data_IF_558469897826
#
_entry.id   IF_558469897826
#
_cell.length_a   1.000
_cell.length_b   1.000
_cell.length_c   1.000
_cell.angle_alpha   90.00
_cell.angle_beta   90.00
_cell.angle_gamma   90.00
#
_symmetry.space_group_name_H-M   'P 1'
#
loop_
_entity.id
_entity.type
_entity.pdbx_description
1 polymer ?
#
# COMPACT_ATOMS: atom_id res chain seq x y z
N UNK A 1 -8.15 -4.37 -15.60
CA UNK A 1 -9.27 -5.48 -15.32
C UNK A 1 -9.40 -5.38 -13.79
N UNK A 2 -9.61 -4.24 -12.98
CA UNK A 2 -9.09 -4.45 -11.49
C UNK A 2 -10.53 -3.76 -11.14
N UNK A 3 -11.76 -3.69 -11.91
CA UNK A 3 -12.76 -2.35 -11.71
C UNK A 3 -14.19 -3.26 -11.26
N UNK A 4 -14.01 -4.52 -10.89
CA UNK A 4 -14.94 -5.74 -11.32
C UNK A 4 -15.45 -5.92 -9.75
N UNK A 5 -14.99 -5.60 -8.67
CA UNK A 5 -15.29 -6.32 -7.60
C UNK A 5 -15.45 -5.51 -6.62
N UNK A 6 -15.84 -4.23 -6.80
CA UNK A 6 -16.17 -3.65 -5.27
C UNK A 6 -17.42 -3.65 -4.82
N UNK A 7 -18.16 -4.45 -4.54
CA UNK A 7 -19.60 -4.86 -4.74
C UNK A 7 -20.08 -4.73 -2.83
N UNK A 8 -19.23 -4.75 -2.19
CA UNK A 8 -19.41 -4.74 -0.87
C UNK A 8 -18.62 -3.78 0.14
N UNK A 9 -19.58 -3.04 0.98
CA UNK A 9 -18.82 -1.89 2.10
C UNK A 9 -17.28 -2.45 2.72
N UNK A 10 -17.12 -3.61 2.16
CA UNK A 10 -15.48 -4.15 2.68
C UNK A 10 -14.63 -4.59 1.64
N UNK A 11 -13.37 -4.23 1.88
CA UNK A 11 -11.95 -4.81 0.89
C UNK A 11 -11.96 -5.88 1.34
N UNK A 12 -11.69 -6.79 0.07
CA UNK A 12 -11.55 -7.73 -0.13
C UNK A 12 -10.10 -8.14 -0.54
N UNK A 13 -9.24 -8.17 -0.15
CA UNK A 13 -8.38 -8.72 -0.37
C UNK A 13 -7.72 -10.68 -1.19
N UNK A 14 -8.87 -10.72 -1.82
CA UNK A 14 -9.22 -12.10 -2.86
C UNK A 14 -9.78 -13.13 -1.08
N UNK A 15 -9.14 -14.11 -0.57
CA UNK A 15 -10.10 -14.74 -0.03
C UNK A 15 -10.02 -14.68 1.42
N UNK A 16 -9.14 -12.89 1.73
CA UNK A 16 -8.59 -12.53 2.98
C UNK A 16 -9.74 -11.72 3.26
N UNK A 17 -11.14 -12.32 4.09
CA UNK A 17 -12.12 -12.01 4.82
C UNK A 17 -11.89 -11.74 6.19
N UNK A 18 -12.71 -10.63 6.65
CA UNK A 18 -13.03 -11.09 8.38
C UNK A 18 -12.80 -12.47 8.85
N UNK A 19 -13.88 -13.32 7.96
CA UNK A 19 -13.60 -14.46 8.96
C UNK A 19 -12.40 -15.17 9.13
N UNK A 20 -11.86 -15.22 8.05
CA UNK A 20 -10.70 -15.86 7.58
C UNK A 20 -9.50 -15.13 8.51
N UNK A 21 -9.38 -13.89 8.65
CA UNK A 21 -8.57 -13.32 10.18
C UNK A 21 -8.98 -13.66 11.37
N UNK A 22 -10.07 -13.64 11.90
CA UNK A 22 -10.65 -14.47 12.70
C UNK A 22 -10.36 -15.32 13.48
N UNK A 23 -10.35 -16.59 12.10
CA UNK A 23 -9.71 -17.72 12.40
C UNK A 23 -8.18 -18.09 12.65
N UNK A 24 -7.51 -17.14 11.64
CA UNK A 24 -5.87 -17.08 11.89
C UNK A 24 -5.09 -16.23 13.44
N UNK A 25 -6.29 -15.60 13.75
CA UNK A 25 -5.90 -14.82 15.16
C UNK A 25 -6.19 -15.95 16.37
N UNK A 26 -7.65 -16.61 16.26
CA UNK A 26 -7.90 -17.44 17.18
C UNK A 26 -6.54 -18.61 17.26
N UNK A 27 -6.06 -18.92 16.05
CA UNK A 27 -5.12 -20.07 15.89
C UNK A 27 -3.94 -19.73 16.59
N UNK A 28 -3.52 -18.24 16.36
CA UNK A 28 -1.97 -17.72 17.25
C UNK A 28 -2.39 -17.66 18.68
N UNK A 29 -3.36 -17.26 18.95
CA UNK A 29 -3.83 -17.22 20.06
C UNK A 29 -4.17 -18.68 21.10
N UNK A 30 -4.59 -19.73 20.66
CA UNK A 30 -4.65 -21.14 20.85
C UNK A 30 -3.03 -21.76 21.04
N UNK A 31 -2.46 -21.04 20.62
CA UNK A 31 -0.80 -21.21 20.37
C UNK A 31 0.01 -20.91 21.84
N UNK A 32 -0.82 -19.97 22.34
CA UNK A 32 -0.23 -19.79 23.74
C UNK A 32 0.08 -17.83 23.04
N UNK A 33 -0.09 -17.10 22.30
CA UNK A 33 -0.08 -15.53 21.61
C UNK A 33 -0.90 -15.02 23.05
N UNK A 34 -0.32 -13.99 23.20
CA UNK A 34 -1.43 -13.11 24.57
C UNK A 34 -1.93 -11.74 23.53
N UNK A 35 -1.13 -11.71 22.14
CA UNK A 35 -1.38 -10.87 21.75
C UNK A 35 -0.85 -11.49 19.51
N UNK A 36 -2.10 -11.05 18.84
CA UNK A 36 -1.70 -11.29 17.46
C UNK A 36 -2.54 -9.93 16.96
N UNK A 37 -1.48 -9.28 15.96
CA UNK A 37 -1.81 -8.63 14.93
C UNK A 37 -1.33 -9.51 13.21
N UNK A 38 -2.40 -8.91 12.51
CA UNK A 38 -2.24 -9.19 11.00
C UNK A 38 -2.44 -7.85 10.62
N UNK A 39 -1.25 -7.21 9.67
CA UNK A 39 -1.38 -6.40 8.91
C UNK A 39 -1.27 -6.81 7.56
N UNK A 40 -3.10 -6.39 6.44
CA UNK A 40 -2.32 -6.88 4.98
C UNK A 40 -2.48 -5.46 4.13
N UNK A 41 -1.36 -5.64 3.10
CA UNK A 41 -1.49 -4.68 2.77
C UNK A 41 -1.43 -4.89 0.92
N UNK A 42 -2.37 -4.44 0.07
CA UNK A 42 -2.01 -4.43 -1.20
C UNK A 42 -1.84 -3.08 -2.02
N UNK A 43 -0.65 -2.86 -2.76
CA UNK A 43 -0.10 -1.49 -3.70
C UNK A 43 -0.42 -1.82 -5.21
N UNK A 44 -1.15 -0.72 -5.49
CA UNK A 44 -1.15 -0.61 -7.33
C UNK A 44 -0.31 0.61 -7.46
N UNK A 45 1.14 0.54 -7.70
CA UNK A 45 1.88 1.87 -8.17
C UNK A 45 2.12 1.96 -9.50
N UNK A 46 2.16 3.55 -9.91
CA UNK A 46 2.29 3.47 -11.61
C UNK A 46 2.93 4.91 -11.73
N UNK A 47 4.34 4.84 -12.77
CA UNK A 47 5.26 6.06 -12.63
C UNK A 47 5.07 6.44 -14.25
N UNK A 48 5.36 7.84 -14.49
CA UNK A 48 5.09 8.61 -15.98
C UNK A 48 6.32 9.34 -15.79
N UNK A 49 7.23 9.57 -16.46
CA UNK A 49 8.63 10.25 -16.95
C UNK A 49 8.34 10.83 -17.84
N UNK A 50 8.55 12.29 -18.20
CA UNK A 50 8.54 12.88 -19.43
C UNK A 50 10.02 13.81 -19.78
N UNK A 51 10.86 13.62 -20.33
CA UNK A 51 11.54 14.28 -20.96
C UNK A 51 11.67 15.18 -22.20
N UNK A 52 11.83 16.77 -22.25
CA UNK A 52 11.46 17.56 -23.35
C UNK A 52 10.07 17.16 -23.81
N UNK A 53 9.68 17.03 -24.84
CA UNK A 53 8.48 16.27 -26.02
C UNK A 53 8.16 14.59 -25.89
N UNK A 54 8.77 14.02 -25.06
CA UNK A 54 8.26 12.42 -25.15
C UNK A 54 8.29 12.22 -23.56
N UNK A 55 7.30 10.76 -23.70
CA UNK A 55 7.30 10.22 -22.80
C UNK A 55 8.36 9.17 -22.56
N UNK A 56 9.34 9.23 -21.89
CA UNK A 56 10.46 8.34 -21.21
C UNK A 56 10.64 6.99 -21.06
N UNK A 57 9.33 6.99 -19.90
CA UNK A 57 9.26 6.26 -19.09
C UNK A 57 7.88 5.91 -18.59
N UNK A 58 7.39 4.30 -18.79
CA UNK A 58 5.75 4.43 -17.65
C UNK A 58 6.42 2.82 -17.11
N UNK A 59 5.98 3.19 -15.88
CA UNK A 59 6.20 1.81 -15.11
C UNK A 59 5.57 1.42 -14.00
N UNK A 60 4.14 0.57 -14.49
CA UNK A 60 3.47 0.07 -13.25
C UNK A 60 4.41 -1.56 -12.31
N UNK A 61 3.91 -1.10 -11.04
CA UNK A 61 4.18 -2.34 -9.62
C UNK A 61 3.26 -2.70 -9.54
N UNK A 62 3.17 -3.61 -8.65
CA UNK A 62 2.22 -4.42 -7.79
C UNK A 62 2.70 -5.06 -6.53
N UNK A 63 2.29 -4.55 -5.73
CA UNK A 63 2.48 -5.27 -4.41
C UNK A 63 1.88 -5.70 -3.24
N UNK A 64 1.92 -7.12 -2.15
CA UNK A 64 0.77 -7.65 -1.67
C UNK A 64 1.59 -8.42 -0.98
N UNK A 65 1.23 -8.21 0.52
CA UNK A 65 1.87 -9.16 1.61
C UNK A 65 0.79 -8.92 2.59
N UNK A 66 1.06 -9.71 3.91
CA UNK A 66 0.67 -9.34 5.21
C UNK A 66 2.35 -9.65 5.95
N UNK A 67 1.95 -8.54 6.97
CA UNK A 67 2.92 -8.71 7.87
C UNK A 67 1.86 -9.33 9.34
N UNK A 68 2.21 -10.32 10.02
CA UNK A 68 2.23 -11.18 11.37
C UNK A 68 2.82 -10.65 12.50
N UNK A 69 1.99 -10.02 13.72
CA UNK A 69 3.10 -9.42 14.76
C UNK A 69 2.40 -10.14 16.01
N UNK A 70 3.23 -10.99 16.71
CA UNK A 70 3.18 -11.73 18.13
C UNK A 70 3.83 -11.43 19.15
N UNK A 71 2.65 -10.88 20.31
CA UNK A 71 3.40 -10.65 21.51
C UNK A 71 3.61 -12.05 22.51
N UNK A 72 4.17 -11.92 23.26
CA UNK A 72 4.06 -12.93 24.11
C UNK A 72 4.91 -12.04 25.72
N UNK A 73 4.36 -11.76 26.45
CA UNK A 73 4.60 -11.26 27.83
C UNK A 73 5.87 -10.35 27.14
N UNK A 74 6.70 -9.85 27.42
CA UNK A 74 8.09 -9.14 26.76
C UNK A 74 8.77 -9.57 25.59
N UNK A 75 8.32 -10.52 24.87
CA UNK A 75 8.89 -11.10 23.76
C UNK A 75 7.81 -10.51 22.82
N UNK A 76 8.49 -10.16 21.53
CA UNK A 76 7.85 -10.53 19.99
C UNK A 76 8.17 -10.69 18.85
N UNK A 77 7.41 -11.61 17.79
CA UNK A 77 7.68 -12.20 17.09
C UNK A 77 7.50 -11.46 16.08
N UNK A 78 8.04 -10.95 14.31
CA UNK A 78 7.28 -10.42 13.12
C UNK A 78 7.47 -11.43 12.19
N UNK A 79 6.35 -11.82 11.26
CA UNK A 79 6.74 -12.70 10.34
C UNK A 79 6.04 -11.88 8.99
N UNK A 80 6.80 -11.76 8.10
CA UNK A 80 5.68 -11.13 6.64
C UNK A 80 6.13 -12.56 5.91
N UNK A 81 4.80 -12.43 4.84
CA UNK A 81 4.37 -13.22 3.94
C UNK A 81 4.01 -12.57 2.85
N UNK A 82 3.78 -13.18 1.48
CA UNK A 82 3.00 -12.97 0.28
C UNK A 82 1.76 -13.87 0.15
N UNK A 83 2.26 -15.46 0.72
CA UNK A 83 0.94 -16.30 0.90
C UNK A 83 -0.05 -15.66 1.66
N UNK A 84 -0.87 -15.45 1.06
CA UNK A 84 -2.92 -15.05 1.46
C UNK A 84 -3.39 -15.92 2.05
N UNK A 85 -3.13 -17.16 1.54
CA UNK A 85 -3.84 -17.87 1.55
C UNK A 85 -4.22 -18.83 3.14
N UNK A 86 -5.26 -19.16 3.80
CA UNK A 86 -5.13 -19.69 5.30
C UNK A 86 -4.22 -20.55 5.49
N UNK A 87 -3.70 -21.31 4.68
CA UNK A 87 -2.27 -22.05 5.12
C UNK A 87 -0.87 -21.69 4.82
N UNK A 88 -0.49 -20.15 4.34
CA UNK A 88 0.30 -19.18 4.50
C UNK A 88 0.24 -18.63 5.62
N UNK A 89 -0.91 -18.15 5.91
CA UNK A 89 -0.94 -16.98 6.77
C UNK A 89 -0.99 -17.64 8.45
N UNK A 90 -1.56 -19.26 8.78
CA UNK A 90 -1.32 -20.29 9.88
C UNK A 90 0.09 -20.63 9.79
N UNK A 91 1.15 -20.88 8.49
CA UNK A 91 2.25 -20.96 8.57
C UNK A 91 3.23 -20.11 9.33
N UNK A 92 2.42 -18.63 8.91
CA UNK A 92 3.75 -17.66 9.38
C UNK A 92 2.78 -17.35 10.68
N UNK A 93 2.15 -17.62 11.18
CA UNK A 93 1.81 -17.46 12.54
C UNK A 93 2.12 -18.70 13.20
N UNK A 94 2.76 -19.93 13.04
CA UNK A 94 3.30 -20.77 13.99
C UNK A 94 5.03 -20.06 13.78
N UNK A 95 5.38 -19.71 12.32
CA UNK A 95 6.53 -18.91 12.33
C UNK A 95 7.49 -18.38 13.17
N UNK A 96 6.25 -17.39 13.76
CA UNK A 96 6.46 -16.66 14.49
C UNK A 96 6.06 -16.42 15.96
N UNK A 97 5.49 -17.59 16.30
CA UNK A 97 5.05 -18.32 17.70
C UNK A 97 6.47 -19.33 17.86
N UNK A 98 7.19 -19.85 17.39
CA UNK A 98 8.33 -20.27 17.00
C UNK A 98 9.47 -19.62 17.65
N UNK A 99 9.83 -18.77 16.88
CA UNK A 99 10.71 -17.43 17.15
C UNK A 99 10.51 -17.10 18.86
N UNK A 100 9.83 -17.26 19.56
CA UNK A 100 9.35 -16.48 20.89
C UNK A 100 9.95 -17.62 22.14
N UNK A 101 10.13 -19.08 21.40
CA UNK A 101 9.90 -20.35 22.25
C UNK A 101 9.09 -20.28 23.23
N UNK A 102 7.86 -19.94 23.08
CA UNK A 102 6.62 -19.90 23.95
C UNK A 102 6.76 -21.53 24.51
N UNK A 103 6.65 -21.43 25.66
CA UNK A 103 7.02 -22.84 26.68
C UNK A 103 5.69 -22.81 27.67
N UNK A 104 4.52 -21.13 28.02
CA UNK A 104 3.49 -21.04 28.82
C UNK A 104 2.39 -21.43 28.02
N UNK A 105 1.75 -22.41 28.37
CA UNK A 105 0.25 -22.53 28.03
C UNK A 105 -0.86 -21.42 28.41
N UNK A 106 -0.90 -20.54 29.14
CA UNK A 106 -1.74 -19.58 29.50
C UNK A 106 -1.81 -18.63 28.14
N UNK A 107 -3.59 -18.86 28.00
CA UNK A 107 -4.55 -18.24 26.79
C UNK A 107 -4.71 -17.13 27.11
N UNK A 108 -4.93 -15.99 26.28
CA UNK A 108 -6.03 -14.87 26.80
C UNK A 108 -6.95 -15.32 26.04
N UNK A 109 -8.10 -14.51 26.33
CA UNK A 109 -9.33 -14.80 25.35
C UNK A 109 -9.51 -13.44 24.42
N UNK A 110 -10.19 -14.26 22.93
CA UNK A 110 -9.96 -13.36 21.88
C UNK A 110 -11.62 -13.53 21.79
N UNK A 111 -12.71 -12.75 21.44
CA UNK A 111 -14.08 -12.56 21.61
C UNK A 111 -14.43 -12.22 20.15
N UNK A 112 -13.70 -12.06 18.67
CA UNK A 112 -13.79 -11.89 17.49
C UNK A 112 -13.19 -10.39 17.62
N UNK A 113 -13.36 -10.35 16.04
CA UNK A 113 -13.20 -8.51 15.72
C UNK A 113 -14.64 -7.93 15.45
N UNK A 114 -14.59 -6.92 16.54
CA UNK A 114 -15.81 -6.41 16.78
C UNK A 114 -15.88 -4.97 16.97
N UNK A 115 -14.99 -4.72 16.75
CA UNK A 115 -14.54 -3.16 16.67
C UNK A 115 -14.07 -2.88 15.17
N UNK A 116 -15.20 -2.67 14.37
CA UNK A 116 -14.97 -3.05 13.00
C UNK A 116 -14.60 -1.10 12.45
N UNK A 117 -13.56 -0.64 12.17
CA UNK A 117 -14.03 0.76 11.57
C UNK A 117 -13.24 0.37 9.98
N UNK A 118 -14.06 1.30 9.10
CA UNK A 118 -14.03 1.48 7.88
C UNK A 118 -13.95 2.98 7.67
N UNK A 119 -12.34 3.65 7.18
CA UNK A 119 -12.01 4.84 7.07
C UNK A 119 -12.28 4.71 5.41
N UNK A 120 -12.23 4.13 4.18
CA UNK A 120 -12.72 3.43 3.20
C UNK A 120 -14.07 4.43 2.78
N UNK A 121 -14.71 4.68 3.43
CA UNK A 121 -16.16 5.33 2.78
C UNK A 121 -15.93 5.94 2.68
N UNK A 122 -15.93 7.29 2.93
CA UNK A 122 -15.43 8.70 2.27
C UNK A 122 -14.57 8.65 1.12
N UNK A 123 -13.83 7.83 0.91
CA UNK A 123 -12.94 7.82 -0.20
C UNK A 123 -13.17 7.23 -1.08
N UNK A 124 -14.31 6.75 -1.70
CA UNK A 124 -14.81 5.43 -2.70
C UNK A 124 -15.52 6.71 -3.77
N UNK A 125 -15.49 7.63 -3.66
CA UNK A 125 -15.89 8.82 -4.69
C UNK A 125 -14.61 9.23 -5.86
N UNK A 126 -13.98 9.37 -5.55
CA UNK A 126 -12.41 9.66 -6.15
C UNK A 126 -11.52 8.78 -6.73
N UNK A 127 -11.64 7.19 -6.25
CA UNK A 127 -11.42 6.01 -7.10
C UNK A 127 -11.57 5.70 -8.25
N UNK A 128 -12.72 6.04 -8.64
CA UNK A 128 -13.25 6.19 -9.45
C UNK A 128 -13.02 8.04 -10.81
N UNK A 129 -12.64 8.20 -9.99
CA UNK A 129 -12.12 9.71 -10.77
C UNK A 129 -10.65 9.66 -11.14
N UNK A 130 -9.79 8.75 -11.11
CA UNK A 130 -8.56 8.69 -11.28
C UNK A 130 -7.88 8.73 -12.64
N UNK A 131 -7.39 9.66 -12.80
CA UNK A 131 -6.99 9.53 -14.45
C UNK A 131 -6.17 8.28 -14.86
N UNK A 132 -6.82 7.74 -16.43
CA UNK A 132 -5.95 7.00 -16.75
C UNK A 132 -4.06 6.62 -17.19
N UNK A 133 -3.26 6.24 -16.76
CA UNK A 133 -1.98 6.46 -17.57
C UNK A 133 -2.07 6.97 -18.53
N UNK A 134 -2.56 7.00 -19.72
CA UNK A 134 -2.69 7.90 -20.97
C UNK A 134 -3.03 9.25 -20.59
N UNK A 135 -4.45 9.53 -19.96
CA UNK A 135 -4.47 10.81 -19.53
C UNK A 135 -3.90 11.66 -19.14
N UNK A 136 -2.91 11.03 -17.92
CA UNK A 136 -1.84 11.69 -17.59
C UNK A 136 -0.52 11.99 -17.81
N UNK A 137 -0.46 10.91 -18.88
CA UNK A 137 0.92 11.07 -19.96
C UNK A 137 0.90 12.15 -20.66
N UNK A 138 -0.22 12.22 -21.16
CA UNK A 138 -1.10 13.57 -22.07
C UNK A 138 -0.71 14.58 -21.97
N UNK A 139 -0.93 14.78 -20.06
CA UNK A 139 -1.34 16.00 -19.18
C UNK A 139 0.19 16.34 -18.84
N UNK A 140 0.45 15.32 -18.58
CA UNK A 140 2.42 15.70 -18.32
C UNK A 140 3.31 15.92 -19.69
N UNK A 141 3.37 15.75 -20.83
CA UNK A 141 3.44 16.48 -22.08
C UNK A 141 3.40 17.69 -22.10
N UNK A 142 1.77 18.03 -21.94
CA UNK A 142 1.52 19.22 -22.38
C UNK A 142 2.15 20.04 -21.08
N UNK A 143 2.17 19.68 -20.06
CA UNK A 143 2.76 20.42 -19.09
C UNK A 143 4.43 20.77 -19.13
N UNK A 144 4.81 20.00 -19.91
CA UNK A 144 6.75 20.07 -20.20
C UNK A 144 6.69 21.29 -21.12
N UNK A 145 5.75 20.75 -22.22
CA UNK A 145 5.89 21.81 -22.99
C UNK A 145 5.67 23.31 -23.27
N UNK A 146 5.01 23.18 -21.86
CA UNK A 146 4.47 24.65 -21.84
C UNK A 146 5.74 25.50 -21.31
N UNK A 147 6.43 24.88 -20.97
CA UNK A 147 8.10 25.39 -20.03
C UNK A 147 8.74 26.03 -21.20
N UNK A 148 8.48 26.94 -21.62
CA UNK A 148 9.32 28.26 -22.60
C UNK A 148 10.66 28.27 -22.61
N UNK A 149 11.26 27.87 -23.90
CA UNK A 149 12.69 27.89 -24.00
C UNK A 149 13.01 29.28 -24.82
N UNK A 150 13.42 30.17 -23.99
CA UNK A 150 13.69 31.76 -24.35
C UNK A 150 15.59 31.43 -24.51
N UNK A 151 15.73 31.32 -25.78
CA UNK A 151 16.99 31.57 -26.34
C UNK A 151 18.30 30.52 -25.29
N UNK A 152 17.48 29.80 -23.94
CA UNK A 152 18.80 29.20 -23.13
C UNK A 152 18.55 27.72 -23.48
N UNK A 153 19.68 26.90 -23.11
CA UNK A 153 19.63 25.81 -22.95
C UNK A 153 19.34 25.02 -21.86
N UNK A 154 17.70 24.81 -22.15
CA UNK A 154 17.30 24.06 -20.91
C UNK A 154 16.47 23.08 -21.10
N UNK A 155 17.19 21.62 -20.27
CA UNK A 155 16.48 20.57 -19.67
C UNK A 155 15.06 20.69 -18.61
N UNK A 156 14.08 19.92 -19.83
CA UNK A 156 12.18 19.52 -19.11
C UNK A 156 12.23 18.38 -19.11
N UNK A 157 12.04 18.50 -17.50
CA UNK A 157 11.76 17.09 -17.29
C UNK A 157 10.16 17.00 -16.60
N UNK A 158 9.61 16.52 -16.47
CA UNK A 158 7.85 15.96 -15.82
C UNK A 158 8.01 14.94 -14.98
N UNK A 159 7.79 14.34 -13.69
CA UNK A 159 7.36 13.20 -13.83
C UNK A 159 6.02 12.84 -12.54
N UNK A 160 5.85 11.73 -12.89
CA UNK A 160 4.06 11.44 -12.39
C UNK A 160 4.68 10.28 -11.76
N UNK A 161 3.79 9.97 -10.09
CA UNK A 161 3.59 9.23 -9.47
C UNK A 161 2.23 8.98 -8.67
N UNK A 162 2.16 7.83 -8.76
CA UNK A 162 0.88 7.49 -7.94
C UNK A 162 0.82 5.60 -7.53
N UNK A 163 -0.17 5.78 -6.10
CA UNK A 163 0.52 5.06 -5.46
C UNK A 163 -1.67 4.47 -4.82
N UNK A 164 -1.74 3.44 -5.27
CA UNK A 164 -2.98 3.40 -4.77
C UNK A 164 -2.93 2.25 -3.72
N UNK A 165 -3.09 2.64 -2.63
CA UNK A 165 -2.54 1.54 -1.36
C UNK A 165 -4.01 1.25 -0.15
N UNK A 166 -4.13 -0.07 -0.38
CA UNK A 166 -5.64 -0.77 0.53
C UNK A 166 -4.54 -1.71 1.25
N UNK A 167 -5.61 -1.50 2.89
CA UNK A 167 -4.48 -2.02 3.94
C UNK A 167 -5.97 -2.71 4.44
N UNK A 168 -5.73 -3.56 5.34
CA UNK A 168 -6.66 -4.24 6.60
C UNK A 168 -5.49 -4.87 7.38
N UNK A 169 -6.25 -4.20 9.24
CA UNK A 169 -5.62 -4.40 10.04
C UNK A 169 -6.34 -4.87 11.61
N UNK A 170 -6.16 -6.46 11.79
CA UNK A 170 -6.86 -7.24 12.16
C UNK A 170 -6.30 -7.33 13.48
N UNK A 171 -6.90 -7.59 14.60
CA UNK A 171 -5.84 -7.83 16.15
C UNK A 171 -6.72 -8.45 16.83
N UNK A 172 -6.07 -9.45 18.26
CA UNK A 172 -6.79 -9.86 19.01
C UNK A 172 -7.40 -8.98 20.20
N UNK A 173 -7.28 -8.13 19.98
CA UNK A 173 -8.12 -7.07 20.98
C UNK A 173 -9.80 -6.85 20.10
N UNK A 174 -9.58 -7.49 19.39
CA UNK A 174 -11.26 -7.26 18.34
C UNK A 174 -11.29 -5.93 17.14
N UNK A 175 -9.73 -5.53 17.00
CA UNK A 175 -9.75 -4.69 15.82
C UNK A 175 -10.12 -4.89 15.06
N UNK A 176 -10.57 -4.69 13.73
CA UNK A 176 -10.64 -4.90 12.15
C UNK A 176 -11.00 -3.26 11.71
N UNK A 177 -10.06 -3.17 11.08
CA UNK A 177 -9.91 -1.79 10.09
C UNK A 177 -9.48 -1.87 8.77
N UNK A 178 -10.12 -1.54 7.76
CA UNK A 178 -9.92 -1.35 6.23
C UNK A 178 -9.75 0.06 6.13
N UNK A 179 -8.40 0.41 5.21
CA UNK A 179 -8.68 2.15 4.43
C UNK A 179 -7.89 1.89 3.18
N UNK A 180 -8.51 2.46 2.53
CA UNK A 180 -7.82 3.05 1.29
C UNK A 180 -7.21 4.27 0.76
N UNK A 181 -6.29 4.11 0.44
CA UNK A 181 -5.15 5.68 0.53
C UNK A 181 -4.62 5.65 -1.16
N UNK A 182 -5.11 7.46 -1.68
CA UNK A 182 -4.13 7.31 -2.74
C UNK A 182 -3.14 8.40 -2.59
N UNK A 183 -1.97 8.18 -3.39
CA UNK A 183 -0.99 8.95 -3.50
C UNK A 183 -0.83 9.59 -4.46
N UNK A 184 -0.12 10.74 -4.49
CA UNK A 184 0.11 11.01 -6.18
C UNK A 184 0.73 12.32 -5.79
N UNK A 185 1.75 12.12 -6.51
CA UNK A 185 3.12 13.62 -6.75
C UNK A 185 2.86 13.35 -8.62
N UNK A 186 3.07 15.34 -8.69
CA UNK A 186 3.57 15.70 -10.12
C UNK A 186 4.97 16.40 -9.91
N UNK A 187 5.93 16.25 -10.35
CA UNK A 187 7.29 16.95 -10.26
C UNK A 187 7.16 17.66 -11.57
N UNK A 188 7.80 18.98 -11.89
CA UNK A 188 8.14 19.42 -13.05
C UNK A 188 9.56 19.99 -12.78
N UNK A 189 10.82 19.84 -13.78
CA UNK A 189 11.89 20.25 -13.25
C UNK A 189 12.58 20.68 -14.51
N UNK A 190 13.01 21.88 -14.32
CA UNK A 190 13.75 23.23 -15.32
C UNK A 190 15.20 22.77 -15.21
N UNK A 191 16.18 22.80 -15.46
CA UNK A 191 17.74 22.56 -15.99
C UNK A 191 17.83 23.58 -16.68
N UNK A 192 18.26 24.95 -16.69
CA UNK A 192 18.73 26.22 -17.35
C UNK A 192 20.61 26.12 -17.37
N UNK A 193 21.28 26.08 -18.60
CA UNK A 193 22.46 26.00 -18.93
C UNK A 193 23.15 27.33 -19.48
N UNK A 194 23.72 28.13 -18.89
CA UNK A 194 24.28 29.37 -19.05
C UNK A 194 25.95 29.23 -19.36
N UNK A 195 26.69 29.54 -20.65
CA UNK A 195 28.17 29.79 -20.35
C UNK A 195 28.70 29.72 -18.99
N UNK A 196 28.17 30.32 -18.44
CA UNK A 196 28.85 30.50 -17.10
C UNK A 196 27.72 30.07 -15.75
N UNK A 197 26.53 29.75 -16.11
CA UNK A 197 25.76 29.00 -15.00
C UNK A 197 24.82 27.87 -14.93
N UNK A 198 24.76 27.26 -14.05
CA UNK A 198 23.98 25.88 -14.59
C UNK A 198 22.74 26.39 -13.28
N UNK A 199 21.48 26.26 -13.29
CA UNK A 199 20.24 27.03 -12.61
C UNK A 199 19.26 25.48 -12.43
N UNK A 200 19.22 24.91 -11.62
CA UNK A 200 18.23 23.74 -11.68
C UNK A 200 16.88 24.18 -10.77
N UNK A 201 15.53 24.57 -11.18
CA UNK A 201 14.33 24.94 -10.80
C UNK A 201 13.65 23.46 -10.22
N UNK A 202 13.16 22.97 -9.37
CA UNK A 202 11.84 22.07 -9.03
C UNK A 202 10.81 22.73 -8.58
N UNK A 203 9.74 22.47 -9.56
CA UNK A 203 8.76 22.80 -9.05
C UNK A 203 7.89 21.64 -8.30
N UNK A 204 7.01 21.41 -7.22
CA UNK A 204 6.57 20.41 -6.57
C UNK A 204 4.89 20.61 -6.42
#
# INVERSE_FOLDING_TARGET
>A
MLSSQIKSNEIVFGSCNKDLLEEIIFYGIGLGADFVEIFIENTDNSSVLAEEDFITSVSPSFGRGAGIRIFKGKKDGFVSTNDLTKHGLMRSVSQAIEMLDITDNKRELFNGLDKHRDYSLSKKKWINEVPSIHEISEKLLVSTKSLKKNNKRITRKGSYSRTLQEVIIASSDGTYVSDIRLHQTVGLNVIAIDAQYRLSLIHI
#
